data_IF_328896398486
#
_entry.id   IF_328896398486
#
_cell.length_a   1.000
_cell.length_b   1.000
_cell.length_c   1.000
_cell.angle_alpha   90.00
_cell.angle_beta   90.00
_cell.angle_gamma   90.00
#
_symmetry.space_group_name_H-M   'P 1'
#
loop_
_entity.id
_entity.type
_entity.pdbx_description
1 polymer ?
#
# COMPACT_ATOMS: atom_id res chain seq x y z
N UNK A 1 -39.81 3.29 -1.71
CA UNK A 1 -39.63 4.45 -0.74
C UNK A 1 -38.15 4.45 -0.17
N UNK A 2 -37.67 5.48 0.34
CA UNK A 2 -36.30 6.23 0.43
C UNK A 2 -35.82 5.09 1.89
N UNK A 3 -34.74 4.83 1.76
CA UNK A 3 -34.51 3.63 3.68
C UNK A 3 -33.77 4.76 4.66
N UNK A 4 -35.17 5.05 5.82
CA UNK A 4 -34.27 5.74 7.04
C UNK A 4 -32.91 5.27 7.50
N UNK A 5 -31.77 5.76 7.58
CA UNK A 5 -31.16 5.07 8.34
C UNK A 5 -31.07 5.82 9.88
N UNK A 6 -30.47 5.07 10.88
CA UNK A 6 -30.37 4.81 12.01
C UNK A 6 -28.99 4.97 12.96
N UNK A 7 -28.92 5.78 13.61
CA UNK A 7 -28.04 6.11 14.39
C UNK A 7 -26.90 5.24 15.25
N UNK A 8 -28.34 4.36 15.67
CA UNK A 8 -27.67 2.98 16.50
C UNK A 8 -27.31 1.98 15.84
N UNK A 9 -26.11 0.97 16.17
CA UNK A 9 -26.18 -0.12 14.92
C UNK A 9 -26.81 -1.71 15.62
N UNK A 10 -27.57 -1.49 14.85
CA UNK A 10 -27.78 -3.07 15.46
C UNK A 10 -26.77 -4.65 15.94
N UNK A 11 -26.89 -5.13 17.49
CA UNK A 11 -25.71 -6.12 16.82
C UNK A 11 -26.24 -7.01 16.26
N UNK A 12 -27.21 -7.71 15.84
CA UNK A 12 -27.48 -8.46 14.49
C UNK A 12 -26.91 -8.07 12.92
N UNK A 13 -26.91 -6.52 13.07
CA UNK A 13 -26.13 -6.05 11.61
C UNK A 13 -25.26 -6.00 11.70
N UNK A 14 -24.08 -5.77 13.13
CA UNK A 14 -22.80 -5.82 13.08
C UNK A 14 -21.98 -7.27 13.09
N UNK A 15 -22.90 -8.04 13.58
CA UNK A 15 -22.27 -9.57 13.29
C UNK A 15 -22.32 -9.73 11.82
N UNK A 16 -23.48 -9.52 11.22
CA UNK A 16 -23.30 -9.83 9.95
C UNK A 16 -21.95 -8.93 8.90
N UNK A 17 -22.15 -7.27 9.27
CA UNK A 17 -21.19 -7.11 8.40
C UNK A 17 -19.80 -7.74 9.25
N UNK A 18 -19.65 -7.94 10.16
CA UNK A 18 -18.12 -9.06 10.82
C UNK A 18 -17.95 -10.12 10.57
N UNK A 19 -18.79 -10.65 9.50
CA UNK A 19 -18.77 -12.04 8.67
C UNK A 19 -18.83 -11.66 7.63
N UNK A 20 -19.28 -10.92 7.13
CA UNK A 20 -19.19 -10.35 5.63
C UNK A 20 -17.99 -9.81 5.00
N UNK A 21 -17.63 -9.00 5.75
CA UNK A 21 -16.39 -8.08 6.11
C UNK A 21 -15.06 -9.46 5.35
N UNK A 22 -14.33 -8.42 4.97
CA UNK A 22 -12.97 -9.61 4.50
C UNK A 22 -13.33 -11.07 4.11
N UNK A 23 -14.61 -11.51 4.05
CA UNK A 23 -14.94 -12.88 3.48
C UNK A 23 -14.53 -12.95 2.04
N UNK A 24 -13.98 -13.79 1.78
CA UNK A 24 -13.25 -14.06 0.37
C UNK A 24 -14.11 -14.30 -0.83
N UNK A 25 -16.18 -14.65 -0.76
CA UNK A 25 -16.86 -15.05 -1.75
C UNK A 25 -17.49 -13.91 -2.07
N UNK A 26 -17.27 -12.67 -1.33
CA UNK A 26 -17.41 -11.43 -1.64
C UNK A 26 -16.71 -10.79 -2.87
N UNK A 27 -15.13 -11.18 -3.06
CA UNK A 27 -14.27 -11.02 -3.84
C UNK A 27 -14.23 -9.11 -4.17
N UNK A 28 -13.84 -8.82 -2.92
CA UNK A 28 -14.03 -7.06 -2.97
C UNK A 28 -13.14 -6.49 -3.03
N UNK A 29 -13.14 -5.27 -3.55
CA UNK A 29 -12.07 -4.76 -4.31
C UNK A 29 -11.97 -3.40 -4.12
N UNK A 30 -10.51 -2.45 -4.13
CA UNK A 30 -10.65 -0.93 -3.67
C UNK A 30 -10.93 -0.17 -4.91
N UNK A 31 -11.64 0.91 -4.77
CA UNK A 31 -12.05 1.80 -5.23
C UNK A 31 -11.85 2.81 -4.43
N UNK A 32 -11.74 4.17 -4.90
CA UNK A 32 -11.54 5.55 -4.83
C UNK A 32 -13.77 6.16 -4.53
N UNK A 33 -13.92 6.46 -3.17
CA UNK A 33 -15.02 7.03 -3.07
C UNK A 33 -14.40 8.77 -3.21
N UNK A 34 -15.95 9.11 -4.05
CA UNK A 34 -15.89 10.49 -4.52
C UNK A 34 -14.40 10.97 -5.17
N UNK A 35 -13.38 9.85 -5.10
CA UNK A 35 -11.94 10.14 -6.33
C UNK A 35 -11.45 10.87 -5.12
N UNK A 36 -12.00 10.67 -4.05
CA UNK A 36 -10.74 11.37 -2.32
C UNK A 36 -10.39 9.64 -2.02
N UNK A 37 -11.10 8.97 -1.23
CA UNK A 37 -11.29 8.05 -0.04
C UNK A 37 -11.08 6.37 -0.76
N UNK A 38 -10.02 6.16 -0.20
CA UNK A 38 -10.16 4.48 -0.97
C UNK A 38 -10.79 4.33 -0.15
N UNK A 39 -12.23 3.51 -0.50
CA UNK A 39 -13.17 2.03 -0.23
C UNK A 39 -13.08 0.86 -0.36
N UNK A 40 -13.65 -0.06 0.44
CA UNK A 40 -13.59 -1.55 -0.09
C UNK A 40 -14.77 -1.46 -1.04
N UNK A 41 -15.23 -2.42 -2.00
CA UNK A 41 -16.85 -2.36 -2.81
C UNK A 41 -16.96 -3.84 -3.09
N UNK A 42 -17.94 -3.90 -3.52
CA UNK A 42 -18.55 -5.56 -3.97
C UNK A 42 -19.91 -5.20 -4.86
N UNK A 43 -19.79 -6.65 -5.73
CA UNK A 43 -21.77 -6.51 -5.89
C UNK A 43 -22.84 -7.37 -5.08
N UNK A 44 -24.06 -6.72 -5.50
CA UNK A 44 -24.84 -7.74 -5.04
C UNK A 44 -24.96 -9.23 -4.92
N UNK A 45 -24.75 -9.58 -6.72
CA UNK A 45 -24.58 -11.46 -6.77
C UNK A 45 -23.43 -12.00 -5.83
N UNK A 46 -22.83 -11.11 -5.19
CA UNK A 46 -21.55 -11.85 -4.45
C UNK A 46 -22.22 -12.27 -2.93
N UNK A 47 -22.84 -10.73 -2.23
CA UNK A 47 -23.69 -10.98 -1.43
C UNK A 47 -24.59 -12.25 -0.96
N UNK A 48 -25.52 -12.00 -1.80
CA UNK A 48 -26.58 -13.21 -1.86
C UNK A 48 -25.80 -14.96 -2.15
N UNK A 49 -24.69 -15.22 -2.93
CA UNK A 49 -24.13 -15.89 -2.73
C UNK A 49 -23.52 -15.94 -1.30
N UNK A 50 -22.72 -15.17 -0.83
CA UNK A 50 -21.86 -15.36 0.64
C UNK A 50 -23.32 -15.66 1.31
N UNK A 51 -24.50 -15.13 1.39
CA UNK A 51 -25.32 -15.21 2.70
C UNK A 51 -26.37 -16.46 2.32
N UNK A 52 -26.19 -17.49 1.20
CA UNK A 52 -26.67 -18.60 0.71
C UNK A 52 -25.56 -19.55 0.96
N UNK A 53 -24.45 -19.50 1.17
CA UNK A 53 -23.74 -20.49 1.46
C UNK A 53 -23.65 -21.26 2.40
N UNK A 54 -23.20 -22.85 2.07
CA UNK A 54 -23.55 -23.43 3.67
C UNK A 54 -21.78 -22.97 4.24
N UNK A 55 -21.17 -22.36 4.23
CA UNK A 55 -20.44 -21.86 5.41
C UNK A 55 -21.51 -21.05 6.25
N UNK A 56 -21.83 -20.02 6.04
CA UNK A 56 -22.67 -18.95 6.35
C UNK A 56 -23.84 -19.86 7.15
N UNK A 57 -24.77 -21.15 6.94
CA UNK A 57 -25.26 -22.15 7.40
C UNK A 57 -24.29 -22.70 8.93
N UNK A 58 -23.45 -23.13 8.89
CA UNK A 58 -22.63 -23.66 9.74
C UNK A 58 -22.21 -22.75 11.15
N UNK A 59 -22.07 -21.54 10.52
CA UNK A 59 -21.73 -20.53 11.70
C UNK A 59 -22.95 -19.69 12.06
N UNK A 60 -24.12 -20.00 11.56
CA UNK A 60 -25.50 -19.62 12.00
C UNK A 60 -25.87 -20.48 13.17
N UNK A 61 -25.19 -21.75 12.92
CA UNK A 61 -26.13 -22.67 13.57
C UNK A 61 -25.01 -22.37 15.36
N UNK A 62 -24.24 -21.72 15.37
CA UNK A 62 -23.42 -21.03 16.18
C UNK A 62 -24.23 -19.82 17.29
N UNK A 63 -24.98 -20.11 18.08
CA UNK A 63 -25.12 -19.35 18.92
C UNK A 63 -24.73 -17.85 19.65
N UNK A 64 -22.94 -18.09 19.37
CA UNK A 64 -22.17 -16.95 19.87
C UNK A 64 -21.85 -16.17 18.72
N UNK A 65 -22.56 -16.22 17.43
CA UNK A 65 -22.14 -15.75 16.42
C UNK A 65 -23.60 -14.64 16.28
N UNK A 66 -24.65 -14.66 17.59
CA UNK A 66 -25.96 -14.20 16.79
C UNK A 66 -26.06 -13.86 15.21
N UNK A 67 -25.92 -14.79 14.07
CA UNK A 67 -26.73 -14.53 12.75
C UNK A 67 -27.96 -14.89 12.43
N UNK A 68 -28.61 -14.13 11.79
CA UNK A 68 -29.91 -14.26 11.33
C UNK A 68 -30.00 -15.10 10.36
N UNK A 69 -30.97 -16.35 10.59
CA UNK A 69 -31.38 -17.03 9.74
C UNK A 69 -31.65 -16.75 8.26
N UNK A 70 -31.14 -16.90 7.09
CA UNK A 70 -31.75 -16.97 5.64
C UNK A 70 -31.37 -17.99 4.94
N UNK A 71 -32.70 -18.01 4.30
CA UNK A 71 -33.20 -18.99 3.39
C UNK A 71 -33.57 -18.75 2.00
N UNK A 72 -34.10 -17.37 1.87
CA UNK A 72 -34.70 -17.13 0.59
C UNK A 72 -33.94 -15.67 0.23
N UNK A 73 -33.97 -15.53 -1.19
CA UNK A 73 -33.71 -14.10 -2.14
C UNK A 73 -34.29 -13.13 -1.14
N UNK A 74 -35.42 -13.19 -0.99
CA UNK A 74 -36.46 -11.80 0.05
C UNK A 74 -35.46 -11.90 1.29
N UNK A 75 -34.96 -13.00 1.89
CA UNK A 75 -34.08 -12.91 3.64
C UNK A 75 -33.40 -11.81 2.98
N UNK A 76 -32.42 -12.36 1.76
CA UNK A 76 -31.01 -11.46 1.90
C UNK A 76 -31.76 -10.11 1.46
N UNK A 77 -32.73 -9.59 0.65
CA UNK A 77 -33.01 -8.37 0.57
C UNK A 77 -33.24 -7.56 1.67
N UNK A 78 -33.89 -8.44 2.73
CA UNK A 78 -34.28 -7.86 3.86
C UNK A 78 -33.02 -7.41 4.64
N UNK A 79 -31.99 -8.46 4.60
CA UNK A 79 -30.66 -8.23 5.29
C UNK A 79 -29.94 -7.05 4.50
N UNK A 80 -30.20 -6.56 3.08
CA UNK A 80 -29.50 -5.68 2.22
C UNK A 80 -29.84 -4.89 2.55
N UNK A 81 -31.16 -3.87 3.12
CA UNK A 81 -31.95 -3.11 3.65
C UNK A 81 -31.15 -2.57 5.36
N UNK A 82 -31.09 -4.20 5.81
CA UNK A 82 -30.80 -3.79 6.97
C UNK A 82 -29.19 -3.45 7.52
N UNK A 83 -28.74 -3.59 6.13
CA UNK A 83 -27.50 -2.60 6.16
C UNK A 83 -26.90 -1.47 5.75
N UNK A 84 -27.83 -1.29 5.40
CA UNK A 84 -27.83 0.22 4.78
C UNK A 84 -28.55 1.22 5.99
N UNK A 85 -29.81 0.62 6.85
CA UNK A 85 -30.06 1.07 7.75
C UNK A 85 -29.58 1.33 8.65
N UNK A 86 -28.10 0.76 9.14
CA UNK A 86 -27.35 0.27 9.80
C UNK A 86 -25.82 1.34 9.90
N UNK A 87 -25.83 1.87 8.12
CA UNK A 87 -25.04 2.87 7.92
C UNK A 87 -23.74 1.77 7.79
N UNK A 88 -23.81 0.37 7.55
CA UNK A 88 -22.62 -0.64 7.37
C UNK A 88 -21.90 -0.49 6.01
N UNK A 89 -22.95 -0.49 4.66
CA UNK A 89 -22.62 -0.19 3.61
C UNK A 89 -23.59 1.06 3.21
N UNK A 90 -22.82 0.98 1.81
CA UNK A 90 -23.28 1.93 1.34
C UNK A 90 -23.94 1.86 -0.74
N UNK A 91 -25.00 2.05 -1.13
CA UNK A 91 -25.23 2.12 -2.08
C UNK A 91 -24.20 2.91 -3.53
N UNK A 92 -23.39 2.32 -4.12
CA UNK A 92 -21.96 3.37 -5.09
C UNK A 92 -22.56 2.80 -6.44
N UNK A 93 -22.10 3.76 -7.42
CA UNK A 93 -22.05 3.40 -9.17
C UNK A 93 -20.66 3.85 -8.83
N UNK A 94 -20.44 2.61 -10.34
CA UNK A 94 -18.93 2.80 -10.73
C UNK A 94 -19.06 3.74 -12.23
N UNK A 95 -17.86 4.56 -11.58
CA UNK A 95 -17.92 5.68 -12.71
C UNK A 95 -17.37 4.58 -13.92
N UNK A 96 -17.86 5.07 -15.25
CA UNK A 96 -17.31 5.50 -16.54
C UNK A 96 -15.88 6.55 -16.74
N UNK A 97 -14.46 6.45 -17.27
CA UNK A 97 -13.84 7.03 -17.45
C UNK A 97 -14.05 8.65 -18.26
N UNK A 98 -15.44 8.50 -18.73
CA UNK A 98 -15.81 9.97 -19.34
C UNK A 98 -16.57 10.64 -18.41
N UNK A 99 -17.50 9.79 -17.63
CA UNK A 99 -18.13 10.37 -16.61
C UNK A 99 -17.10 11.01 -15.50
N UNK A 100 -16.44 10.75 -15.00
CA UNK A 100 -15.19 10.82 -14.37
C UNK A 100 -14.55 12.81 -15.02
N UNK A 101 -14.15 12.68 -16.10
CA UNK A 101 -13.98 13.70 -16.74
C UNK A 101 -15.09 14.91 -16.72
N UNK A 102 -16.51 14.79 -16.80
CA UNK A 102 -17.33 15.67 -16.82
C UNK A 102 -17.24 16.23 -15.78
N UNK A 103 -17.18 15.58 -14.24
CA UNK A 103 -16.83 16.20 -12.70
C UNK A 103 -15.81 16.96 -12.60
N UNK A 104 -15.74 18.62 -12.56
CA UNK A 104 -15.10 19.43 -12.62
C UNK A 104 -14.01 18.88 -10.85
N UNK A 105 -12.95 18.63 -11.29
CA UNK A 105 -11.63 18.41 -10.31
C UNK A 105 -11.43 17.06 -10.32
N UNK A 106 -12.23 16.23 -10.78
CA UNK A 106 -11.75 14.50 -10.71
C UNK A 106 -11.15 14.30 -11.50
N UNK A 107 -10.06 13.84 -11.40
CA UNK A 107 -8.98 13.01 -12.17
C UNK A 107 -8.81 11.50 -12.39
N UNK A 108 -9.07 10.91 -13.73
CA UNK A 108 -9.17 9.45 -13.80
C UNK A 108 -8.61 8.90 -12.92
N UNK A 109 -8.11 8.16 -12.38
CA UNK A 109 -7.21 6.75 -11.96
C UNK A 109 -7.13 5.49 -12.49
N UNK A 110 -6.01 5.64 -13.67
CA UNK A 110 -5.88 4.24 -14.42
C UNK A 110 -5.99 2.57 -13.12
N UNK A 111 -5.48 2.65 -11.79
CA UNK A 111 -5.26 2.05 -10.92
C UNK A 111 -6.54 0.85 -9.94
N UNK A 112 -6.74 2.18 -9.82
CA UNK A 112 -8.42 1.93 -9.07
C UNK A 112 -9.36 2.62 -9.67
N UNK A 113 -11.03 1.90 -9.62
CA UNK A 113 -12.24 2.99 -10.29
C UNK A 113 -12.48 4.01 -9.02
N UNK A 114 -13.06 5.31 -9.87
CA UNK A 114 -14.19 6.16 -9.07
C UNK A 114 -15.24 5.80 -8.53
N UNK A 115 -15.63 5.62 -7.42
CA UNK A 115 -17.11 5.35 -7.30
C UNK A 115 -17.80 6.29 -6.81
N UNK A 116 -19.18 6.76 -7.10
CA UNK A 116 -19.86 7.48 -7.16
C UNK A 116 -21.18 7.46 -5.74
N UNK A 117 -21.55 8.19 -4.45
CA UNK A 117 -22.23 7.83 -3.65
C UNK A 117 -23.38 7.52 -4.56
N UNK A 118 -25.05 6.65 -4.47
CA UNK A 118 -26.12 7.07 -4.98
C UNK A 118 -27.15 6.90 -3.53
N UNK A 119 -27.70 8.09 -3.86
CA UNK A 119 -29.27 7.88 -2.92
C UNK A 119 -29.99 6.47 -2.47
N UNK A 120 -30.23 6.23 -4.00
CA UNK A 120 -30.62 5.14 -4.14
C UNK A 120 -30.09 4.13 -4.23
N UNK A 121 -30.78 3.06 -3.51
CA UNK A 121 -30.05 1.42 -3.83
C UNK A 121 -31.03 0.72 -4.51
N UNK A 122 -29.97 0.29 -6.04
CA UNK A 122 -30.88 -0.67 -6.79
C UNK A 122 -30.33 -2.46 -6.22
N UNK A 123 -31.80 -3.08 -6.52
CA UNK A 123 -31.27 -4.34 -6.26
C UNK A 123 -31.26 -5.56 -7.04
N UNK A 124 -30.11 -4.82 -8.12
CA UNK A 124 -29.94 -5.78 -9.19
C UNK A 124 -28.28 -6.60 -9.15
N UNK A 125 -28.46 -7.54 -9.68
CA UNK A 125 -27.29 -8.56 -9.56
C UNK A 125 -26.02 -8.17 -9.94
N UNK A 126 -25.73 -6.99 -10.50
CA UNK A 126 -24.50 -6.16 -10.61
C UNK A 126 -24.47 -5.02 -10.28
N UNK A 127 -25.73 -4.62 -9.48
CA UNK A 127 -25.06 -3.05 -8.37
C UNK A 127 -24.17 -3.25 -7.28
N UNK A 128 -23.58 -1.87 -6.84
CA UNK A 128 -22.06 -2.14 -6.32
C UNK A 128 -22.61 -1.74 -5.00
N UNK A 129 -22.23 -2.49 -4.28
CA UNK A 129 -21.85 -1.65 -2.73
C UNK A 129 -20.79 -1.33 -2.04
N UNK A 130 -20.32 -0.20 -1.08
CA UNK A 130 -18.95 -0.09 -0.58
C UNK A 130 -18.93 -0.08 1.23
N UNK A 131 -18.43 -0.69 1.63
CA UNK A 131 -17.94 -0.65 3.25
C UNK A 131 -17.87 0.26 3.57
N UNK A 132 -18.62 0.90 4.86
CA UNK A 132 -18.11 1.93 5.44
C UNK A 132 -17.84 1.25 6.87
N UNK A 133 -18.59 -0.07 7.29
CA UNK A 133 -17.89 -0.42 8.44
C UNK A 133 -16.82 -1.05 8.73
N UNK A 134 -15.73 -1.01 9.75
CA UNK A 134 -14.62 -1.06 9.87
C UNK A 134 -14.40 -1.91 11.14
N UNK A 135 -14.17 -3.49 10.88
CA UNK A 135 -13.77 -4.46 11.71
C UNK A 135 -13.14 -3.28 13.50
N UNK A 136 -13.57 -3.17 14.45
CA UNK A 136 -12.71 -2.88 15.49
C UNK A 136 -11.60 -4.17 15.90
N UNK A 137 -10.32 -3.36 15.85
CA UNK A 137 -9.18 -3.97 16.31
C UNK A 137 -9.36 -4.92 17.68
N UNK A 138 -9.53 -5.77 18.22
CA UNK A 138 -9.34 -6.78 19.40
C UNK A 138 -8.37 -6.46 19.89
N UNK A 139 -7.34 -5.94 19.77
CA UNK A 139 -5.67 -5.89 20.77
C UNK A 139 -6.09 -4.39 20.79
N UNK A 140 -6.53 -3.73 20.52
CA UNK A 140 -6.68 -2.16 21.11
C UNK A 140 -6.45 -1.74 22.68
N UNK A 141 -7.18 -2.74 22.90
CA UNK A 141 -7.24 -2.82 24.75
C UNK A 141 -6.15 -3.18 25.38
N UNK A 142 -5.34 -4.10 24.41
CA UNK A 142 -4.02 -4.76 25.25
C UNK A 142 -3.05 -3.58 24.67
N UNK A 143 -3.07 -3.23 23.19
CA UNK A 143 -2.27 -1.81 23.23
C UNK A 143 -2.21 -0.90 24.39
N UNK A 144 -3.70 -0.27 24.85
CA UNK A 144 -3.90 0.71 25.58
C UNK A 144 -3.21 -0.02 26.78
N UNK A 145 -3.71 -1.35 27.70
CA UNK A 145 -3.62 -1.37 28.72
C UNK A 145 -1.29 -1.17 28.82
N UNK A 146 -1.42 -2.13 27.84
CA UNK A 146 0.64 -2.12 27.62
C UNK A 146 1.30 -0.59 27.96
N UNK A 147 0.45 0.38 26.65
CA UNK A 147 1.22 1.36 26.75
C UNK A 147 1.02 2.35 27.93
N UNK A 148 0.07 2.11 28.76
CA UNK A 148 -0.04 2.83 30.67
C UNK A 148 0.90 1.83 31.19
N UNK A 149 0.67 0.67 31.13
CA UNK A 149 2.09 -0.48 32.06
C UNK A 149 3.58 0.42 31.46
N UNK A 150 3.47 0.61 30.24
CA UNK A 150 4.93 1.24 30.04
C UNK A 150 5.44 2.63 30.40
N UNK A 151 4.14 3.69 30.36
CA UNK A 151 4.69 5.00 31.19
C UNK A 151 5.18 4.87 32.67
N UNK A 152 4.04 3.38 33.28
CA UNK A 152 4.52 3.47 34.59
C UNK A 152 5.32 2.79 35.14
N UNK A 153 5.82 1.90 34.11
CA UNK A 153 7.51 1.60 34.08
C UNK A 153 8.69 2.06 34.28
N UNK A 154 8.67 3.62 33.19
CA UNK A 154 9.56 4.74 33.28
C UNK A 154 9.24 5.46 34.44
N UNK A 155 7.72 6.14 34.97
CA UNK A 155 7.59 7.03 36.00
C UNK A 155 8.45 6.47 37.12
N UNK A 156 8.26 4.88 37.54
CA UNK A 156 8.89 3.90 38.37
C UNK A 156 10.38 3.47 38.46
N UNK A 157 11.25 3.78 37.63
CA UNK A 157 12.62 4.22 37.71
C UNK A 157 13.25 4.25 38.55
N UNK A 158 12.93 5.09 39.63
CA UNK A 158 13.81 5.19 40.92
C UNK A 158 13.00 3.99 41.43
N UNK A 159 12.23 3.28 41.11
CA UNK A 159 12.20 2.27 42.46
C UNK A 159 12.49 0.67 41.68
N UNK A 160 13.28 0.87 40.66
CA UNK A 160 13.77 -0.44 39.71
C UNK A 160 15.20 -0.76 40.47
N UNK A 161 15.36 -2.47 40.31
CA UNK A 161 16.68 -2.97 41.34
C UNK A 161 17.97 -2.39 40.36
N UNK A 162 18.84 -2.45 41.29
CA UNK A 162 20.37 -1.77 41.17
C UNK A 162 20.82 -1.89 39.80
N UNK A 163 20.62 -3.80 39.13
CA UNK A 163 20.90 -4.30 37.85
C UNK A 163 20.61 -3.78 36.89
N UNK A 164 19.07 -3.13 36.85
CA UNK A 164 18.26 -3.00 35.75
C UNK A 164 18.76 -1.12 35.90
N UNK A 165 18.94 -0.58 36.35
CA UNK A 165 19.98 0.66 36.38
C UNK A 165 21.00 0.49 36.16
N UNK A 166 22.15 0.00 36.12
CA UNK A 166 22.86 -0.44 35.51
C UNK A 166 23.34 -0.92 34.16
N UNK A 167 22.10 -1.62 33.38
CA UNK A 167 21.47 -2.24 32.39
C UNK A 167 21.33 -0.42 30.99
N UNK A 168 20.33 0.11 32.09
CA UNK A 168 20.34 1.38 31.46
C UNK A 168 21.36 2.51 30.93
N UNK A 169 22.33 2.62 31.71
CA UNK A 169 23.58 2.99 32.15
C UNK A 169 24.33 3.00 31.37
N UNK A 170 24.50 1.38 31.20
CA UNK A 170 25.55 0.55 29.85
C UNK A 170 24.77 1.24 28.81
N UNK A 171 23.75 0.83 28.28
CA UNK A 171 22.63 0.90 26.86
C UNK A 171 22.70 2.54 26.85
N UNK A 172 22.75 3.40 27.52
CA UNK A 172 22.82 5.29 27.38
C UNK A 172 23.97 5.13 26.88
N UNK A 173 25.32 4.64 27.33
CA UNK A 173 26.67 4.72 27.56
C UNK A 173 26.74 4.57 25.96
N UNK A 174 26.50 3.15 25.66
CA UNK A 174 26.37 2.54 24.41
C UNK A 174 25.97 3.55 23.01
N UNK A 175 24.59 3.98 23.54
CA UNK A 175 24.21 4.79 22.46
C UNK A 175 24.87 5.81 22.00
N UNK A 176 25.33 6.44 23.15
CA UNK A 176 25.61 7.98 22.87
C UNK A 176 27.35 7.60 22.45
N UNK A 177 28.12 6.44 22.70
CA UNK A 177 29.44 6.09 21.97
C UNK A 177 28.99 5.88 20.27
N UNK A 178 27.85 5.31 19.83
CA UNK A 178 27.53 5.22 18.73
C UNK A 178 27.07 6.34 18.04
N UNK A 179 26.02 7.21 18.88
CA UNK A 179 26.30 8.96 18.20
C UNK A 179 27.44 9.54 17.98
N UNK A 180 28.45 8.90 18.90
CA UNK A 180 29.69 10.18 18.95
C UNK A 180 30.68 9.68 17.80
N UNK A 181 30.46 7.92 17.69
CA UNK A 181 31.15 7.43 15.92
C UNK A 181 30.75 8.41 15.08
N UNK A 182 29.63 8.47 15.12
CA UNK A 182 28.51 9.11 13.69
C UNK A 182 29.44 10.77 13.34
N UNK A 183 29.03 11.29 14.31
CA UNK A 183 29.90 12.44 14.52
C UNK A 183 31.23 12.87 14.22
N UNK A 184 31.68 12.12 15.27
CA UNK A 184 33.27 11.63 14.27
C UNK A 184 33.66 10.97 12.59
N UNK A 185 33.13 10.53 12.20
CA UNK A 185 32.61 9.86 11.06
C UNK A 185 32.45 10.66 9.65
N UNK A 186 31.42 11.65 10.46
CA UNK A 186 31.04 13.10 9.73
C UNK A 186 31.71 14.10 9.65
N UNK A 187 33.02 14.30 10.80
CA UNK A 187 34.00 15.27 10.92
C UNK A 187 34.67 14.73 10.42
N UNK A 188 35.77 13.73 10.52
CA UNK A 188 37.01 12.70 9.71
C UNK A 188 36.18 12.85 8.07
N UNK A 189 35.42 12.77 7.32
CA UNK A 189 34.55 12.84 6.04
C UNK A 189 34.69 14.52 5.65
N UNK A 190 34.44 15.60 6.77
CA UNK A 190 34.65 16.65 6.15
C UNK A 190 36.37 17.31 5.88
N UNK A 191 36.87 17.02 6.70
CA UNK A 191 38.40 16.95 6.80
C UNK A 191 38.79 16.85 5.62
N UNK A 192 38.67 15.28 5.77
CA UNK A 192 39.59 14.88 4.20
C UNK A 192 38.99 15.80 2.85
N UNK A 193 37.62 15.47 2.93
CA UNK A 193 36.98 16.28 1.85
C UNK A 193 37.72 17.67 1.72
N UNK A 194 37.51 18.68 2.92
CA UNK A 194 37.89 20.09 2.10
C UNK A 194 40.15 19.79 1.89
N UNK A 195 40.91 18.88 2.40
CA UNK A 195 41.83 18.87 2.11
C UNK A 195 42.05 18.11 0.31
N UNK A 196 40.78 17.44 0.00
CA UNK A 196 40.85 16.88 -1.40
C UNK A 196 40.13 18.31 -1.96
N UNK A 197 39.61 19.09 -1.58
CA UNK A 197 39.69 20.23 -2.66
C UNK A 197 40.55 20.67 -3.00
N UNK A 198 41.59 21.03 -2.25
CA UNK A 198 43.22 22.10 -2.51
C UNK A 198 43.67 20.95 -2.85
N UNK A 199 44.10 19.75 -2.99
CA UNK A 199 45.20 18.74 -3.37
C UNK A 199 44.66 18.24 -4.85
N UNK A 200 43.10 17.67 -4.83
CA UNK A 200 43.05 16.91 -5.91
C UNK A 200 41.80 18.21 -7.03
N UNK A 201 42.42 17.72 -7.91
CA UNK A 201 41.04 18.17 -8.77
C UNK A 201 39.74 17.66 -9.08
N UNK A 202 39.60 16.66 -8.41
CA UNK A 202 38.47 15.85 -7.89
C UNK A 202 38.53 15.93 -6.61
N UNK A 203 37.04 16.76 -5.90
CA UNK A 203 36.57 16.20 -4.33
C UNK A 203 36.67 14.80 -4.47
N UNK A 204 37.25 14.33 -3.17
CA UNK A 204 37.52 12.88 -2.81
C UNK A 204 36.44 13.22 -1.87
N UNK A 205 35.28 11.70 -1.65
CA UNK A 205 34.52 11.83 -0.66
C UNK A 205 35.13 10.35 0.04
N UNK A 206 34.58 10.50 1.24
CA UNK A 206 34.65 9.45 2.38
C UNK A 206 32.87 9.25 2.93
N UNK A 207 32.65 7.47 2.70
CA UNK A 207 31.16 7.44 2.51
C UNK A 207 30.04 8.18 1.84
N UNK A 208 30.35 7.66 0.28
CA UNK A 208 29.04 8.39 -0.27
C UNK A 208 27.62 8.45 0.26
N UNK A 209 27.60 7.35 0.25
CA UNK A 209 26.21 6.66 1.20
C UNK A 209 25.28 7.21 2.72
N UNK A 210 26.50 7.68 3.77
CA UNK A 210 26.44 7.35 4.78
C UNK A 210 25.56 8.58 4.73
N UNK A 211 24.28 8.96 4.23
CA UNK A 211 22.92 10.44 4.49
C UNK A 211 22.36 10.24 3.40
N UNK A 212 22.76 9.42 2.30
CA UNK A 212 21.70 8.66 1.52
C UNK A 212 20.79 7.89 1.84
N UNK A 213 19.64 7.75 1.66
CA UNK A 213 18.04 6.66 2.17
C UNK A 213 18.47 5.46 2.18
N UNK A 214 19.65 4.95 2.77
CA UNK A 214 19.94 3.37 2.70
C UNK A 214 20.40 3.04 4.02
N UNK A 215 20.19 1.75 4.19
CA UNK A 215 20.39 0.46 5.39
C UNK A 215 21.85 1.37 6.17
N UNK A 216 21.86 1.27 7.41
CA UNK A 216 23.15 1.33 8.07
C UNK A 216 24.52 1.10 7.61
N UNK A 217 23.94 -0.23 7.07
CA UNK A 217 25.37 -1.48 6.53
C UNK A 217 25.61 -0.84 5.09
N UNK A 218 24.55 -0.89 4.34
CA UNK A 218 24.69 0.21 3.13
C UNK A 218 25.53 2.04 3.14
N UNK A 219 25.06 2.44 3.87
CA UNK A 219 25.91 3.63 4.36
C UNK A 219 27.35 3.75 4.23
N UNK A 220 27.78 3.05 4.85
CA UNK A 220 29.39 2.70 4.76
C UNK A 220 29.53 1.65 3.62
N UNK A 221 29.00 1.47 2.72
CA UNK A 221 29.49 0.85 1.28
C UNK A 221 28.94 1.94 0.13
N UNK A 222 30.31 2.24 -0.79
CA UNK A 222 31.40 1.75 -0.88
C UNK A 222 31.88 2.88 0.23
N UNK A 223 33.29 2.94 0.50
CA UNK A 223 34.42 2.82 1.41
C UNK A 223 34.80 4.66 1.13
N UNK A 224 34.79 4.77 -0.39
CA UNK A 224 35.22 5.78 -0.79
C UNK A 224 34.23 6.20 -2.32
N UNK A 225 34.19 7.54 -2.72
CA UNK A 225 33.73 8.11 -3.92
C UNK A 225 34.95 9.37 -4.71
N UNK A 226 34.55 9.44 -5.98
CA UNK A 226 35.31 10.75 -6.20
C UNK A 226 34.33 11.71 -6.90
N UNK A 227 34.26 12.68 -6.53
CA UNK A 227 32.69 13.53 -6.82
C UNK A 227 32.87 13.97 -8.39
N UNK A 228 32.10 13.70 -9.44
CA UNK A 228 31.67 13.74 -10.76
C UNK A 228 31.25 14.99 -10.91
N UNK A 229 32.46 15.86 -12.09
CA UNK A 229 31.84 17.00 -12.29
C UNK A 229 30.49 16.98 -13.13
N UNK A 230 29.70 17.74 -12.51
CA UNK A 230 27.90 17.89 -12.14
C UNK A 230 28.11 18.56 -14.07
N UNK A 231 27.90 17.52 -14.83
CA UNK A 231 28.03 18.27 -16.33
C UNK A 231 26.65 19.09 -16.74
N UNK A 232 26.66 20.25 -16.65
CA UNK A 232 26.05 21.51 -16.60
C UNK A 232 25.12 20.45 -18.69
N UNK A 233 23.66 20.60 -18.02
CA UNK A 233 22.50 20.06 -18.88
C UNK A 233 22.49 21.21 -19.98
N UNK A 234 23.17 20.85 -20.82
CA UNK A 234 23.21 21.70 -21.89
C UNK A 234 21.41 21.47 -22.46
N UNK A 235 20.71 22.82 -22.36
CA UNK A 235 19.77 22.51 -23.12
C UNK A 235 20.01 22.06 -24.60
N UNK A 236 19.00 20.49 -24.72
CA UNK A 236 18.60 20.36 -26.05
C UNK A 236 17.75 20.57 -26.71
N UNK A 237 18.62 21.39 -27.41
CA UNK A 237 17.50 21.39 -28.63
C UNK A 237 17.06 20.83 -29.68
N UNK A 238 16.36 20.04 -30.11
CA UNK A 238 16.00 19.58 -31.08
C UNK A 238 16.38 19.99 -32.22
N UNK A 239 16.70 19.37 -33.66
CA UNK A 239 17.45 19.32 -34.72
C UNK A 239 17.75 18.43 -35.49
N UNK A 240 17.39 18.13 -36.49
CA UNK A 240 17.67 17.05 -37.18
C UNK A 240 18.87 17.06 -38.27
N UNK A 241 19.20 15.17 -38.71
CA UNK A 241 20.20 14.90 -38.97
C UNK A 241 20.14 15.24 -40.51
N UNK A 242 21.50 15.43 -41.66
CA UNK A 242 21.74 14.03 -41.89
C UNK A 242 23.42 13.81 -42.31
N UNK A 243 23.98 12.97 -41.76
CA UNK A 243 24.27 12.05 -42.35
C UNK A 243 25.92 12.19 -43.24
N UNK A 244 27.12 11.89 -42.97
CA UNK A 244 28.02 10.84 -44.12
C UNK A 244 29.63 10.88 -43.41
N UNK A 245 30.01 9.46 -43.12
CA UNK A 245 30.97 9.28 -43.29
C UNK A 245 32.72 9.60 -43.19
N UNK A 246 33.93 8.98 -42.87
CA UNK A 246 33.70 7.53 -42.55
C UNK A 246 35.50 7.35 -42.08
N UNK A 247 35.87 6.53 -41.27
CA UNK A 247 37.58 5.79 -40.64
C UNK A 247 38.10 6.65 -39.72
N UNK A 248 39.23 6.50 -38.55
CA UNK A 248 39.32 5.15 -37.92
C UNK A 248 40.66 5.13 -37.46
N UNK A 249 40.25 4.69 -36.05
CA UNK A 249 41.29 3.54 -35.98
C UNK A 249 41.61 3.31 -34.67
N UNK A 250 41.20 2.55 -33.73
CA UNK A 250 40.73 1.43 -33.77
C UNK A 250 40.81 0.76 -32.29
N UNK A 251 39.62 -0.31 -31.95
CA UNK A 251 40.12 -2.02 -31.56
C UNK A 251 40.10 -2.23 -29.88
N UNK A 252 39.73 -2.60 -29.28
CA UNK A 252 38.40 -3.33 -29.37
C UNK A 252 38.01 -4.37 -28.23
N UNK A 253 36.79 -5.00 -27.87
CA UNK A 253 36.28 -6.29 -28.72
C UNK A 253 35.21 -6.53 -28.23
N UNK A 254 34.06 -6.90 -28.83
CA UNK A 254 32.57 -7.55 -28.16
C UNK A 254 32.78 -9.34 -28.10
N UNK A 255 31.76 -9.52 -27.30
CA UNK A 255 31.44 -11.03 -27.43
C UNK A 255 31.24 -11.36 -26.38
N UNK A 256 30.00 -11.82 -25.91
CA UNK A 256 28.96 -12.94 -25.73
C UNK A 256 29.29 -14.07 -24.78
N UNK A 257 28.19 -14.23 -23.95
CA UNK A 257 27.34 -15.05 -23.46
C UNK A 257 27.36 -16.47 -22.90
N UNK A 258 26.75 -17.19 -22.27
CA UNK A 258 25.84 -17.97 -21.85
C UNK A 258 26.40 -19.53 -21.17
N UNK A 259 25.50 -19.37 -20.15
CA UNK A 259 24.94 -20.99 -19.62
C UNK A 259 25.57 -22.50 -18.66
N UNK A 260 25.25 -22.95 -17.75
CA UNK A 260 23.60 -22.29 -16.60
C UNK A 260 23.06 -23.85 -16.24
N UNK A 261 22.31 -23.87 -15.17
CA UNK A 261 20.90 -25.14 -14.53
C UNK A 261 20.68 -24.48 -13.76
N UNK A 262 19.23 -23.75 -13.84
CA UNK A 262 17.60 -24.60 -14.24
C UNK A 262 16.88 -25.48 -12.31
N UNK A 263 16.15 -25.00 -11.82
CA UNK A 263 14.97 -25.44 -12.91
C UNK A 263 13.60 -24.29 -11.79
N UNK A 264 12.35 -23.92 -12.44
CA UNK A 264 11.35 -24.15 -13.63
C UNK A 264 10.21 -23.32 -13.31
N UNK A 265 9.50 -23.38 -15.03
CA UNK A 265 8.59 -23.30 -15.69
C UNK A 265 7.07 -22.47 -14.41
N UNK A 266 6.63 -21.51 -15.40
CA UNK A 266 5.46 -21.56 -16.46
C UNK A 266 4.77 -20.33 -16.88
N UNK A 267 4.93 -19.63 -18.50
CA UNK A 267 5.00 -18.22 -18.81
C UNK A 267 3.46 -18.28 -19.49
N UNK A 268 2.50 -17.67 -19.64
CA UNK A 268 1.69 -17.54 -20.47
C UNK A 268 1.49 -16.10 -21.48
N UNK A 269 1.63 -16.58 -22.76
CA UNK A 269 2.25 -15.68 -24.07
C UNK A 269 1.37 -14.58 -24.04
N UNK A 270 1.51 -13.30 -24.73
CA UNK A 270 0.31 -12.21 -24.84
C UNK A 270 0.25 -12.63 -26.90
N UNK A 271 -1.07 -12.35 -27.00
CA UNK A 271 -0.38 -12.35 -28.55
C UNK A 271 -0.87 -11.18 -28.71
N UNK A 272 -0.61 -10.52 -30.33
CA UNK A 272 -1.02 -9.47 -31.18
C UNK A 272 -1.37 -9.76 -32.04
N UNK A 273 -2.96 -8.78 -31.80
CA UNK A 273 -4.01 -8.45 -32.72
C UNK A 273 -3.60 -8.23 -34.34
N UNK A 274 -3.73 -8.97 -35.21
CA UNK A 274 -3.72 -8.76 -36.67
C UNK A 274 -5.67 -8.75 -37.03
N UNK A 275 -6.25 -7.51 -37.49
CA UNK A 275 -7.60 -7.33 -38.66
C UNK A 275 -7.01 -7.51 -39.70
N UNK A 276 -8.27 -9.02 -40.46
CA UNK A 276 -8.51 -8.86 -41.58
C UNK A 276 -10.22 -8.79 -42.00
N UNK A 277 -10.50 -8.06 -42.70
CA UNK A 277 -11.75 -7.70 -43.53
C UNK A 277 -12.00 -8.82 -44.61
N UNK A 278 -13.28 -9.12 -44.00
CA UNK A 278 -14.10 -9.48 -44.92
C UNK A 278 -14.96 -8.84 -46.36
N UNK A 279 -14.74 -9.43 -47.44
CA UNK A 279 -15.36 -8.56 -48.46
C UNK A 279 -15.93 -9.81 -49.17
N UNK A 280 -17.51 -9.59 -49.43
CA UNK A 280 -17.82 -10.50 -50.39
C UNK A 280 -18.72 -11.72 -49.55
#
# INVERSE_FOLDING_TARGET
>A
MPIQTTNERSPAALNLASYLYQNSIMKQRTGLLNNERDIEFFRYKRLSRALLSDDYKSKQQNVKNGLIPINNETDVQRVLVLLIQNQLILPVEKLHYAEIKAIKGWKPNRTKPTLKRMDKAHVDPDAYFAWIYTKPNPYILLYSILAVAGIFAVILFPLWPSFMKRGVWYLSMAALGLIGLFFATAIVRLIIYIISLVAFPKPFWLFPNLFEDCGVLESFQPLYGWEEPKKKKSKKKNGNEPVAEVKANGSAANGSVATGAKAGETSTQKRRVTLEEVDE
#
